data_IF_585348584670
#
_entry.id   IF_585348584670
#
_cell.length_a   1.000
_cell.length_b   1.000
_cell.length_c   1.000
_cell.angle_alpha   90.00
_cell.angle_beta   90.00
_cell.angle_gamma   90.00
#
_symmetry.space_group_name_H-M   'P 1'
#
loop_
_entity.id
_entity.type
_entity.pdbx_description
1 polymer ?
#
# COMPACT_ATOMS: atom_id res chain seq x y z
N UNK A 1 -39.50 -15.34 -9.27
CA UNK A 1 -38.56 -15.76 -8.81
C UNK A 1 -37.43 -14.62 -9.60
N UNK A 2 -36.03 -13.91 -9.02
CA UNK A 2 -35.30 -13.44 -9.58
C UNK A 2 -34.19 -14.51 -9.57
N UNK A 3 -34.07 -14.98 -10.89
CA UNK A 3 -33.10 -15.57 -11.82
C UNK A 3 -31.84 -15.08 -11.51
N UNK A 4 -31.19 -16.08 -10.02
CA UNK A 4 -29.39 -15.04 -9.91
C UNK A 4 -28.66 -15.53 -11.10
N UNK A 5 -28.31 -14.75 -11.52
CA UNK A 5 -27.08 -14.66 -13.00
C UNK A 5 -25.76 -15.35 -12.35
N UNK A 6 -24.79 -16.69 -13.35
CA UNK A 6 -24.31 -17.03 -13.00
C UNK A 6 -23.32 -16.37 -13.15
N UNK A 7 -22.00 -16.08 -11.86
CA UNK A 7 -21.12 -15.97 -11.71
C UNK A 7 -20.25 -15.97 -12.95
N UNK A 8 -19.75 -17.07 -13.75
CA UNK A 8 -19.42 -17.17 -15.03
C UNK A 8 -20.02 -16.32 -16.38
N UNK A 9 -21.05 -15.86 -16.16
CA UNK A 9 -21.97 -14.93 -17.37
C UNK A 9 -21.59 -13.40 -17.16
N UNK A 10 -21.56 -13.12 -15.41
CA UNK A 10 -21.27 -11.66 -15.06
C UNK A 10 -19.81 -11.61 -15.19
N UNK A 11 -18.87 -12.56 -15.02
CA UNK A 11 -17.53 -11.90 -16.05
C UNK A 11 -17.02 -12.23 -16.79
N UNK A 12 -17.70 -12.94 -17.82
CA UNK A 12 -17.79 -12.73 -19.45
C UNK A 12 -18.32 -11.44 -19.79
N UNK A 13 -19.73 -11.12 -20.09
CA UNK A 13 -19.60 -9.57 -19.04
C UNK A 13 -18.77 -8.71 -19.26
N UNK A 14 -18.18 -8.86 -18.23
CA UNK A 14 -17.13 -7.91 -17.64
C UNK A 14 -15.74 -7.80 -18.32
N UNK A 15 -15.51 -8.91 -19.21
CA UNK A 15 -14.40 -9.16 -20.30
C UNK A 15 -14.82 -7.91 -21.20
N UNK A 16 -16.09 -8.21 -21.77
CA UNK A 16 -17.11 -7.59 -23.21
C UNK A 16 -16.81 -6.13 -22.88
N UNK A 17 -17.27 -5.79 -21.96
CA UNK A 17 -17.03 -4.50 -21.31
C UNK A 17 -15.73 -3.79 -21.22
N UNK A 18 -14.59 -4.60 -20.81
CA UNK A 18 -13.44 -4.27 -20.78
C UNK A 18 -12.94 -4.10 -22.33
N UNK A 19 -13.34 -4.90 -22.87
CA UNK A 19 -12.40 -4.77 -24.61
C UNK A 19 -13.50 -3.62 -25.19
N UNK A 20 -14.48 -3.25 -25.01
CA UNK A 20 -15.37 -2.12 -25.51
C UNK A 20 -14.43 -0.84 -24.99
N UNK A 21 -14.35 -0.56 -23.45
CA UNK A 21 -13.56 0.22 -22.91
C UNK A 21 -12.35 0.55 -23.50
N UNK A 22 -11.05 -0.17 -24.08
CA UNK A 22 -10.15 -0.27 -24.13
C UNK A 22 -9.88 0.37 -25.89
N UNK A 23 -10.92 0.11 -26.78
CA UNK A 23 -11.13 0.24 -27.97
C UNK A 23 -10.83 1.91 -27.88
N UNK A 24 -11.32 2.79 -27.18
CA UNK A 24 -11.53 4.35 -27.08
C UNK A 24 -12.96 4.55 -26.39
N UNK A 25 -13.37 5.64 -26.50
CA UNK A 25 -14.38 6.42 -26.03
C UNK A 25 -15.60 5.70 -26.15
N UNK A 26 -16.49 5.38 -25.07
CA UNK A 26 -17.69 4.62 -25.50
C UNK A 26 -18.61 5.74 -25.94
N UNK A 27 -19.68 5.22 -26.50
CA UNK A 27 -20.87 6.35 -27.38
C UNK A 27 -21.67 6.17 -26.32
N UNK A 28 -22.46 7.22 -26.17
CA UNK A 28 -23.51 7.82 -25.03
C UNK A 28 -24.69 6.95 -24.90
N UNK A 29 -24.54 6.11 -26.32
CA UNK A 29 -26.06 4.76 -25.89
C UNK A 29 -25.11 3.86 -25.04
N UNK A 30 -23.82 3.29 -25.25
CA UNK A 30 -23.09 2.06 -24.32
C UNK A 30 -22.47 2.39 -23.43
N UNK A 31 -22.44 3.92 -22.69
CA UNK A 31 -22.59 4.04 -21.62
C UNK A 31 -23.25 3.77 -21.00
N UNK A 32 -24.85 4.63 -21.25
CA UNK A 32 -26.43 3.85 -20.15
C UNK A 32 -26.27 2.60 -20.65
N UNK A 33 -26.03 2.05 -21.07
CA UNK A 33 -25.88 0.22 -21.34
C UNK A 33 -25.06 -0.26 -20.07
N UNK A 34 -23.74 0.58 -20.01
CA UNK A 34 -22.90 -0.10 -19.02
C UNK A 34 -23.37 0.84 -17.81
N UNK A 35 -24.27 1.01 -18.03
CA UNK A 35 -24.89 1.79 -16.37
C UNK A 35 -25.77 1.18 -16.15
N UNK A 36 -26.69 0.51 -16.63
CA UNK A 36 -27.96 0.02 -16.59
C UNK A 36 -27.38 -1.80 -16.46
N UNK A 37 -26.14 -1.85 -16.95
CA UNK A 37 -25.36 -3.45 -16.64
C UNK A 37 -24.74 -3.45 -14.96
N UNK A 38 -24.11 -2.51 -14.41
CA UNK A 38 -23.50 -2.19 -13.50
C UNK A 38 -24.80 -1.81 -12.36
N UNK A 39 -25.45 -1.23 -12.37
CA UNK A 39 -27.27 -1.08 -11.48
C UNK A 39 -27.90 -2.76 -11.26
N UNK A 40 -27.99 -3.40 -12.17
CA UNK A 40 -29.03 -4.71 -12.10
C UNK A 40 -28.11 -5.62 -11.21
N UNK A 41 -26.75 -5.88 -10.53
CA UNK A 41 -26.05 -7.06 -9.69
C UNK A 41 -24.78 -6.31 -8.98
N UNK A 42 -24.92 -6.22 -8.20
CA UNK A 42 -23.52 -5.67 -7.25
C UNK A 42 -22.20 -6.39 -7.28
N UNK A 43 -22.32 -7.59 -7.77
CA UNK A 43 -20.92 -8.26 -8.35
C UNK A 43 -20.68 -7.55 -9.53
N UNK A 44 -21.52 -7.21 -10.11
CA UNK A 44 -20.57 -6.58 -11.62
C UNK A 44 -19.70 -5.55 -11.48
N UNK A 45 -20.00 -4.81 -10.50
CA UNK A 45 -18.62 -3.69 -10.47
C UNK A 45 -17.55 -4.30 -10.28
N UNK A 46 -17.64 -5.17 -8.87
CA UNK A 46 -16.18 -6.37 -8.66
C UNK A 46 -15.59 -7.12 -9.97
N UNK A 47 -16.40 -7.25 -10.83
CA UNK A 47 -16.29 -8.58 -11.76
C UNK A 47 -15.42 -7.39 -13.26
N UNK A 48 -16.17 -5.92 -13.33
CA UNK A 48 -15.41 -4.95 -14.48
C UNK A 48 -13.81 -4.68 -14.23
N UNK A 49 -14.11 -4.25 -12.55
CA UNK A 49 -12.70 -3.99 -12.00
C UNK A 49 -11.34 -5.44 -12.08
N UNK A 50 -11.76 -6.71 -11.62
CA UNK A 50 -11.15 -7.65 -12.01
C UNK A 50 -10.85 -7.51 -13.85
N UNK A 51 -11.81 -7.78 -14.54
CA UNK A 51 -11.43 -7.67 -15.59
C UNK A 51 -9.95 -6.62 -16.74
N UNK A 52 -10.91 -5.62 -15.92
CA UNK A 52 -9.32 -4.18 -15.92
C UNK A 52 -8.29 -4.58 -15.54
N UNK A 53 -8.20 -5.40 -14.55
CA UNK A 53 -7.05 -5.41 -13.81
C UNK A 53 -6.18 -6.68 -14.59
N UNK A 54 -7.01 -7.30 -14.96
CA UNK A 54 -6.62 -8.48 -16.03
C UNK A 54 -5.83 -8.31 -17.70
N UNK A 55 -6.68 -7.26 -17.94
CA UNK A 55 -6.49 -6.39 -19.46
C UNK A 55 -4.95 -5.66 -19.44
N UNK A 56 -4.75 -4.53 -18.14
CA UNK A 56 -3.76 -4.10 -18.02
C UNK A 56 -2.58 -4.88 -17.71
N UNK A 57 -2.47 -6.15 -17.09
CA UNK A 57 -1.60 -7.44 -16.95
C UNK A 57 -1.19 -8.02 -18.57
N UNK A 58 -2.19 -8.34 -18.72
CA UNK A 58 -1.88 -8.73 -20.43
C UNK A 58 -1.33 -7.74 -21.47
N UNK A 59 -1.73 -6.81 -21.42
CA UNK A 59 -0.69 -5.40 -21.95
C UNK A 59 0.59 -5.27 -21.63
N UNK A 60 0.57 -5.18 -20.11
CA UNK A 60 2.01 -5.21 -19.58
C UNK A 60 3.02 -6.52 -20.09
N UNK A 61 2.70 -7.87 -20.14
CA UNK A 61 2.94 -9.01 -20.70
C UNK A 61 3.20 -8.90 -22.32
N UNK A 62 2.21 -8.57 -23.04
CA UNK A 62 2.83 -8.02 -24.21
C UNK A 62 3.98 -7.49 -24.76
N UNK A 63 3.96 -6.36 -23.85
CA UNK A 63 5.18 -5.09 -24.13
C UNK A 63 6.49 -5.94 -23.39
N UNK A 64 6.62 -7.61 -22.94
CA UNK A 64 7.86 -8.42 -22.77
C UNK A 64 8.03 -8.65 -23.99
N UNK A 65 7.52 -8.76 -24.95
CA UNK A 65 8.27 -9.30 -25.98
C UNK A 65 7.58 -10.90 -26.21
N UNK A 66 8.07 -11.46 -27.59
CA UNK A 66 7.93 -12.67 -27.78
C UNK A 66 9.20 -13.81 -26.95
N UNK A 67 9.38 -13.35 -26.11
CA UNK A 67 10.41 -14.18 -25.34
C UNK A 67 9.93 -14.55 -24.00
N UNK A 68 8.55 -14.07 -23.53
CA UNK A 68 7.74 -14.51 -22.25
C UNK A 68 7.53 -16.41 -21.77
N UNK A 69 8.01 -16.36 -21.64
CA UNK A 69 7.88 -17.85 -21.00
C UNK A 69 7.11 -17.63 -19.40
N UNK A 70 5.49 -17.84 -19.62
CA UNK A 70 4.90 -18.44 -18.63
C UNK A 70 5.63 -19.20 -17.54
N UNK A 71 5.97 -20.34 -17.86
CA UNK A 71 6.88 -21.36 -16.78
C UNK A 71 7.94 -20.69 -15.90
N UNK A 72 8.35 -19.69 -16.43
CA UNK A 72 9.80 -18.69 -15.46
C UNK A 72 8.79 -18.41 -14.34
N UNK A 73 7.75 -18.53 -13.91
CA UNK A 73 6.56 -17.57 -13.09
C UNK A 73 5.78 -18.52 -12.12
N UNK A 74 5.79 -19.72 -12.88
CA UNK A 74 4.77 -20.71 -11.82
C UNK A 74 5.43 -20.62 -10.72
N UNK A 75 4.20 -21.06 -9.37
CA UNK A 75 5.01 -20.82 -7.86
C UNK A 75 5.56 -22.31 -7.97
N UNK A 76 6.67 -22.42 -7.32
CA UNK A 76 7.18 -24.08 -6.98
C UNK A 76 6.54 -24.50 -6.75
N UNK A 77 6.34 -25.67 -7.26
CA UNK A 77 5.08 -26.79 -6.47
C UNK A 77 5.86 -27.34 -5.66
N UNK A 78 4.68 -27.49 -4.49
CA UNK A 78 5.10 -27.94 -3.11
C UNK A 78 5.80 -29.06 -3.33
N UNK A 79 7.10 -28.89 -3.38
CA UNK A 79 7.69 -30.32 -2.43
C UNK A 79 7.08 -31.64 -1.83
N UNK A 80 6.63 -32.63 -2.28
CA UNK A 80 6.16 -33.71 -1.38
C UNK A 80 7.05 -33.46 0.03
N UNK A 81 6.30 -33.38 1.35
CA UNK A 81 6.88 -33.94 2.05
C UNK A 81 6.61 -35.41 2.31
N UNK A 82 8.45 -35.53 2.30
CA UNK A 82 8.40 -36.71 2.61
C UNK A 82 8.23 -37.06 4.29
N UNK A 83 7.71 -38.24 4.25
CA UNK A 83 7.20 -38.27 5.68
C UNK A 83 8.52 -38.92 6.92
N UNK A 84 8.73 -37.77 7.75
CA UNK A 84 9.68 -37.91 8.91
C UNK A 84 8.96 -39.40 9.18
N UNK A 85 9.82 -40.72 9.31
CA UNK A 85 9.91 -41.91 10.09
C UNK A 85 9.65 -41.56 11.22
N UNK A 86 8.68 -42.28 12.08
CA UNK A 86 8.05 -42.53 13.81
C UNK A 86 9.25 -43.18 13.84
N UNK A 87 10.61 -43.42 14.05
CA UNK A 87 11.52 -44.77 14.70
C UNK A 87 12.82 -44.05 15.38
N UNK A 88 12.91 -43.04 15.90
CA UNK A 88 13.44 -43.00 16.76
C UNK A 88 13.41 -41.88 17.87
N UNK A 89 12.53 -42.24 18.86
CA UNK A 89 12.54 -41.89 20.58
C UNK A 89 12.36 -43.25 21.12
N UNK A 90 13.38 -43.74 21.57
CA UNK A 90 13.79 -44.26 22.88
C UNK A 90 15.26 -44.54 23.64
N UNK A 91 15.22 -44.15 24.85
CA UNK A 91 16.49 -44.21 25.54
C UNK A 91 17.41 -42.49 25.63
N UNK A 92 16.75 -42.56 26.72
CA UNK A 92 17.21 -41.89 27.76
C UNK A 92 17.02 -41.39 29.18
N UNK A 93 16.79 -42.80 30.02
CA UNK A 93 16.88 -42.53 31.52
C UNK A 93 17.21 -42.09 32.19
N UNK A 94 17.20 -41.29 33.23
CA UNK A 94 18.23 -40.96 34.23
C UNK A 94 17.34 -39.85 34.99
N UNK A 95 17.11 -40.67 36.11
CA UNK A 95 16.53 -39.29 37.98
C UNK A 95 17.18 -38.07 37.92
N UNK A 96 16.17 -37.23 38.25
CA UNK A 96 16.01 -36.72 39.57
C UNK A 96 14.95 -36.47 40.32
N UNK A 97 14.33 -36.24 41.36
CA UNK A 97 13.14 -35.63 42.08
C UNK A 97 13.47 -34.85 42.40
N UNK A 98 13.16 -33.48 42.28
CA UNK A 98 13.12 -32.59 42.63
C UNK A 98 11.35 -31.30 42.57
N UNK A 99 10.83 -31.30 44.13
CA UNK A 99 9.41 -31.27 43.62
C UNK A 99 9.95 -29.37 43.76
N UNK A 100 8.79 -28.54 42.21
CA UNK A 100 8.99 -27.54 42.44
C UNK A 100 7.41 -27.38 41.99
N UNK A 101 6.64 -26.65 42.62
CA UNK A 101 5.01 -26.56 42.82
C UNK A 101 4.91 -25.43 41.60
N UNK A 102 5.11 -25.50 40.10
CA UNK A 102 4.83 -24.98 39.54
C UNK A 102 3.56 -23.88 39.74
N UNK A 103 2.74 -23.45 40.66
CA UNK A 103 1.57 -22.66 40.36
C UNK A 103 1.73 -21.95 38.82
N UNK A 104 0.72 -22.45 38.40
CA UNK A 104 0.56 -21.87 36.94
C UNK A 104 -0.10 -20.48 36.67
N UNK A 105 -0.03 -19.98 36.85
CA UNK A 105 -0.18 -17.89 36.51
C UNK A 105 -0.59 -18.34 34.99
N UNK A 106 -1.57 -18.43 34.80
CA UNK A 106 -2.23 -18.29 33.98
C UNK A 106 -2.01 -16.93 33.50
N UNK A 107 -0.87 -16.37 32.45
CA UNK A 107 -0.51 -15.39 31.70
C UNK A 107 -1.40 -15.86 30.53
N UNK A 108 -2.18 -15.55 30.34
CA UNK A 108 -3.14 -15.05 29.19
C UNK A 108 -2.13 -14.46 28.48
N UNK A 109 -1.13 -15.14 27.42
CA UNK A 109 -0.77 -14.38 26.27
C UNK A 109 -1.75 -13.78 25.39
N UNK A 110 -2.18 -12.35 24.94
CA UNK A 110 -3.07 -12.09 24.44
C UNK A 110 -2.65 -12.41 22.66
N UNK A 111 -3.47 -13.48 22.45
CA UNK A 111 -3.74 -13.78 21.10
C UNK A 111 -2.69 -13.18 19.92
N UNK A 112 -1.59 -13.67 19.50
CA UNK A 112 -0.92 -13.26 18.34
C UNK A 112 -1.35 -13.22 17.21
N UNK A 113 -1.89 -11.59 17.22
CA UNK A 113 -2.61 -11.47 15.66
C UNK A 113 -1.43 -11.46 14.63
N UNK A 114 -2.03 -12.09 13.68
CA UNK A 114 -1.83 -11.87 12.13
C UNK A 114 -0.76 -10.68 11.41
N UNK A 115 0.28 -11.04 11.37
CA UNK A 115 1.19 -9.97 11.10
C UNK A 115 1.25 -10.30 9.31
N UNK A 116 1.29 -9.41 8.53
CA UNK A 116 1.31 -9.24 7.14
C UNK A 116 2.26 -7.88 6.80
N UNK A 117 3.04 -8.18 6.02
CA UNK A 117 3.96 -7.63 5.35
C UNK A 117 4.04 -7.84 3.86
N UNK A 118 4.60 -6.37 3.39
CA UNK A 118 5.34 -6.22 1.52
C UNK A 118 6.43 -6.35 1.99
N UNK A 119 7.72 -6.61 0.90
CA UNK A 119 8.92 -6.16 0.24
C UNK A 119 8.85 -5.26 -0.29
N UNK A 120 10.01 -4.67 -0.59
CA UNK A 120 10.38 -3.36 -1.56
C UNK A 120 9.92 -3.88 -3.21
N UNK A 121 8.81 -2.55 -2.95
CA UNK A 121 8.62 -2.98 -4.39
C UNK A 121 7.29 -3.31 -4.69
N UNK A 122 6.98 -3.78 -3.57
CA UNK A 122 5.66 -4.90 -3.63
C UNK A 122 4.48 -3.84 -2.74
N UNK A 123 3.08 -4.16 -3.73
CA UNK A 123 1.80 -3.82 -3.04
C UNK A 123 1.16 -4.75 -2.99
N UNK A 124 0.34 -4.98 -1.92
CA UNK A 124 -0.65 -6.03 -1.70
C UNK A 124 -2.18 -5.83 -0.81
N UNK A 125 -2.92 -5.87 -1.88
CA UNK A 125 -4.51 -5.55 -1.27
C UNK A 125 -4.87 -6.69 -0.40
N UNK A 126 -5.09 -6.52 1.12
CA UNK A 126 -5.56 -7.17 2.34
C UNK A 126 -6.77 -7.37 2.27
N UNK A 127 -7.75 -8.21 1.94
CA UNK A 127 -9.24 -7.92 2.63
C UNK A 127 -9.29 -8.45 4.30
N UNK A 128 -10.23 -8.00 4.73
CA UNK A 128 -10.86 -7.90 6.51
C UNK A 128 -11.82 -8.23 6.13
N UNK A 129 -12.02 -9.27 7.37
CA UNK A 129 -13.22 -10.35 7.41
C UNK A 129 -14.62 -9.71 7.29
N UNK A 130 -14.61 -8.61 7.76
CA UNK A 130 -15.78 -7.29 7.47
C UNK A 130 -15.75 -6.91 5.96
N UNK A 131 -15.58 -7.13 4.85
CA UNK A 131 -15.64 -6.49 3.45
C UNK A 131 -14.82 -5.39 3.45
N UNK A 132 -14.26 -5.14 4.23
CA UNK A 132 -13.01 -3.56 4.90
C UNK A 132 -11.42 -4.10 3.65
N UNK A 133 -11.09 -3.44 3.22
CA UNK A 133 -9.96 -3.42 2.60
C UNK A 133 -8.72 -2.95 3.26
N UNK A 134 -7.83 -3.11 2.91
CA UNK A 134 -6.14 -2.51 3.38
C UNK A 134 -4.96 -2.83 2.30
N UNK A 135 -5.03 -1.58 1.40
CA UNK A 135 -3.74 -1.45 0.57
C UNK A 135 -2.76 -0.90 1.42
N UNK A 136 -1.74 -2.00 1.36
CA UNK A 136 -0.19 -2.08 1.65
C UNK A 136 1.14 -1.55 0.71
N UNK A 137 1.57 -0.13 1.10
CA UNK A 137 2.51 0.05 0.02
C UNK A 137 3.86 -0.45 0.26
N UNK A 138 4.98 -0.50 -0.40
CA UNK A 138 6.30 -0.91 -0.31
C UNK A 138 6.64 -1.05 1.28
N UNK A 139 7.55 -1.60 1.13
CA UNK A 139 7.78 -2.18 3.04
C UNK A 139 7.18 -1.93 3.82
N UNK A 140 5.89 -2.40 3.81
CA UNK A 140 4.82 -2.25 5.09
C UNK A 140 4.44 -3.29 5.49
N UNK A 141 3.98 -3.41 7.19
CA UNK A 141 4.00 -3.77 7.91
C UNK A 141 2.88 -4.04 8.85
N UNK A 142 2.26 -4.56 8.70
CA UNK A 142 0.21 -4.44 9.50
C UNK A 142 0.21 -5.38 10.52
N UNK A 143 0.05 -5.59 11.68
CA UNK A 143 -0.72 -6.51 12.50
C UNK A 143 -2.36 -6.34 12.79
N UNK A 144 -2.90 -7.47 12.33
CA UNK A 144 -4.28 -7.74 12.75
C UNK A 144 -4.71 -8.73 13.93
N UNK A 145 -5.87 -7.82 14.54
CA UNK A 145 -5.97 -8.60 15.62
C UNK A 145 -7.47 -8.36 15.75
N UNK A 146 -8.32 -9.48 15.24
CA UNK A 146 -9.41 -9.69 15.24
C UNK A 146 -10.43 -9.80 16.87
N UNK A 147 -11.13 -8.72 17.68
CA UNK A 147 -11.28 -9.17 18.83
C UNK A 147 -13.10 -9.37 18.76
N UNK A 148 -13.79 -9.33 20.17
CA UNK A 148 -14.68 -9.76 19.96
C UNK A 148 -15.50 -8.34 20.43
N UNK A 149 -15.27 -7.27 20.71
CA UNK A 149 -15.90 -5.83 20.55
C UNK A 149 -14.87 -4.89 19.44
N UNK A 150 -13.97 -5.31 19.34
CA UNK A 150 -13.16 -4.51 18.01
C UNK A 150 -12.39 -5.03 16.58
N UNK A 151 -12.20 -4.00 15.56
CA UNK A 151 -11.08 -5.09 14.88
C UNK A 151 -10.31 -4.23 14.77
N UNK A 152 -8.86 -4.83 14.90
CA UNK A 152 -7.81 -3.51 15.53
C UNK A 152 -6.51 -4.30 14.55
N UNK A 153 -6.18 -3.02 13.26
CA UNK A 153 -5.26 -3.16 13.04
C UNK A 153 -3.99 -2.67 13.36
N UNK A 154 -2.98 -2.47 13.76
CA UNK A 154 -1.91 -2.04 14.06
C UNK A 154 -0.91 -1.91 12.67
N UNK A 155 -0.68 -0.58 12.22
CA UNK A 155 0.53 0.02 11.47
C UNK A 155 1.70 -0.43 12.31
N UNK A 156 2.59 -1.17 11.85
CA UNK A 156 4.15 -1.05 12.73
C UNK A 156 5.32 -0.43 11.68
N UNK A 157 5.28 -0.13 10.57
CA UNK A 157 6.28 -0.07 9.44
C UNK A 157 5.39 0.70 7.95
N UNK A 158 5.70 1.38 7.55
CA UNK A 158 5.71 1.40 6.04
C UNK A 158 4.09 2.79 5.99
N UNK A 159 3.28 2.03 4.59
CA UNK A 159 2.36 2.98 4.42
C UNK A 159 0.81 2.40 4.15
N UNK A 160 -0.10 2.42 4.53
CA UNK A 160 -1.44 1.70 3.93
C UNK A 160 -2.23 2.52 4.08
N UNK A 161 -3.52 2.25 2.32
CA UNK A 161 -4.70 2.96 2.43
C UNK A 161 -5.22 1.59 2.63
N UNK A 162 -6.61 2.59 3.68
CA UNK A 162 -7.54 1.70 4.35
C UNK A 162 -8.95 2.17 3.67
N UNK A 163 -9.80 0.91 2.83
CA UNK A 163 -11.45 1.46 2.78
C UNK A 163 -11.90 0.88 3.65
N UNK A 164 -13.03 1.10 4.07
CA UNK A 164 -13.60 0.88 5.63
C UNK A 164 -14.73 0.52 5.11
N UNK A 165 -15.56 -0.72 5.13
CA UNK A 165 -16.66 -0.93 4.77
C UNK A 165 -18.09 -0.51 5.61
N UNK A 166 -19.18 0.35 4.63
CA UNK A 166 -20.27 0.46 5.62
C UNK A 166 -21.06 -0.39 6.19
N UNK A 167 -21.71 0.11 7.44
CA UNK A 167 -23.09 -0.70 8.12
C UNK A 167 -22.80 -2.07 8.70
N UNK A 168 -21.26 -1.24 9.51
CA UNK A 168 -20.64 -2.64 10.39
C UNK A 168 -21.23 -2.02 12.20
N UNK A 169 -21.49 -3.15 12.82
CA UNK A 169 -21.86 -2.86 14.25
C UNK A 169 -20.27 -2.20 14.87
N UNK A 170 -19.47 -2.97 14.66
CA UNK A 170 -18.38 -2.35 15.27
C UNK A 170 -17.36 -1.85 13.97
N UNK A 171 -16.57 -0.78 14.88
CA UNK A 171 -15.44 0.48 14.17
C UNK A 171 -14.15 -0.30 13.95
N UNK A 172 -13.81 -0.02 12.84
CA UNK A 172 -12.42 0.07 12.28
C UNK A 172 -11.46 0.42 13.72
N UNK A 173 -10.61 0.10 14.22
CA UNK A 173 -9.46 0.89 15.44
C UNK A 173 -7.96 0.25 14.31
N UNK A 174 -7.67 1.18 13.95
CA UNK A 174 -6.20 1.81 13.79
C UNK A 174 -5.42 1.85 14.84
N UNK A 175 -4.58 1.54 15.12
CA UNK A 175 -3.28 1.31 16.24
C UNK A 175 -1.98 2.41 15.50
N UNK A 176 -1.21 3.02 15.51
CA UNK A 176 -0.10 3.73 15.08
C UNK A 176 0.54 4.43 16.16
N UNK A 177 1.57 3.88 16.76
CA UNK A 177 2.70 4.76 17.20
C UNK A 177 2.10 4.92 19.51
N UNK A 178 1.31 4.05 19.57
CA UNK A 178 0.17 3.96 20.78
C UNK A 178 -1.16 5.39 20.91
N UNK A 179 -1.04 5.52 19.44
CA UNK A 179 -2.76 6.21 18.87
C UNK A 179 -3.35 5.08 18.36
N UNK A 180 -4.54 5.94 18.67
CA UNK A 180 -5.77 4.84 18.18
C UNK A 180 -6.56 5.87 17.25
N UNK A 181 -6.74 5.30 16.02
CA UNK A 181 -7.51 6.05 14.74
C UNK A 181 -9.03 5.25 14.58
N UNK A 182 -9.92 5.56 15.16
CA UNK A 182 -11.38 5.10 14.81
C UNK A 182 -12.19 5.56 14.21
N UNK A 183 -13.35 4.71 12.99
CA UNK A 183 -14.00 5.18 12.16
C UNK A 183 -14.92 3.75 11.98
N UNK A 184 -15.90 4.27 11.91
CA UNK A 184 -16.97 3.43 11.48
C UNK A 184 -17.18 3.31 9.86
N UNK A 185 -16.89 4.64 9.19
CA UNK A 185 -16.68 4.22 7.34
C UNK A 185 -15.86 5.21 7.55
N UNK A 186 -14.74 5.27 6.55
CA UNK A 186 -13.97 6.48 5.58
C UNK A 186 -13.14 5.48 4.73
N UNK A 187 -12.46 6.11 3.75
CA UNK A 187 -11.03 5.92 2.84
C UNK A 187 -10.34 6.85 3.71
N UNK A 188 -8.92 6.47 3.62
CA UNK A 188 -8.07 7.01 4.51
C UNK A 188 -6.43 6.57 4.68
N UNK A 189 -5.62 7.19 4.11
CA UNK A 189 -4.05 6.83 4.25
C UNK A 189 -3.32 6.99 5.64
N UNK A 190 -2.80 6.20 5.89
CA UNK A 190 -1.93 6.24 7.11
C UNK A 190 -0.40 5.58 6.53
N UNK A 191 0.67 6.84 6.82
CA UNK A 191 1.95 6.67 6.87
C UNK A 191 2.89 6.92 8.37
N UNK A 192 3.69 5.55 8.22
CA UNK A 192 4.64 5.73 9.50
C UNK A 192 6.04 5.31 8.47
N UNK A 193 6.76 6.53 7.83
CA UNK A 193 7.91 6.09 6.95
C UNK A 193 9.07 6.55 8.55
N UNK A 194 10.37 6.08 8.07
CA UNK A 194 11.88 6.25 8.83
C UNK A 194 11.81 8.16 8.48
N UNK A 195 12.02 8.61 9.41
CA UNK A 195 12.65 9.94 9.65
C UNK A 195 11.63 11.27 9.09
N UNK A 196 10.23 10.26 8.87
CA UNK A 196 9.10 11.43 9.03
C UNK A 196 8.09 11.79 10.05
N UNK A 197 7.59 12.15 10.40
CA UNK A 197 6.42 12.28 11.21
C UNK A 197 5.23 11.28 10.59
N UNK A 198 4.61 10.62 11.67
CA UNK A 198 3.33 9.66 11.13
C UNK A 198 2.42 10.71 10.20
N UNK A 199 1.89 10.78 9.14
CA UNK A 199 0.70 11.10 8.51
C UNK A 199 -0.55 10.59 8.24
N UNK A 200 -1.78 11.25 8.51
CA UNK A 200 -3.27 10.55 8.10
C UNK A 200 -3.37 11.51 7.16
N UNK A 201 -3.53 11.05 6.23
CA UNK A 201 -4.62 11.16 4.96
C UNK A 201 -6.69 11.14 4.96
N UNK A 202 -6.91 11.60 5.10
CA UNK A 202 -8.56 11.35 4.85
C UNK A 202 -8.99 11.32 3.55
N UNK A 203 -9.22 10.86 3.11
CA UNK A 203 -10.06 10.97 1.51
C UNK A 203 -11.21 11.03 1.01
N UNK A 204 -11.93 10.75 2.54
CA UNK A 204 -13.38 9.96 2.31
C UNK A 204 -14.12 9.77 4.12
N UNK A 205 -14.67 10.52 4.51
CA UNK A 205 -15.80 10.19 5.47
C UNK A 205 -14.62 10.94 6.90
N UNK A 206 -14.61 10.38 8.22
CA UNK A 206 -13.83 10.83 9.32
C UNK A 206 -13.45 9.97 9.94
N UNK A 207 -12.39 10.36 10.12
CA UNK A 207 -11.92 9.57 11.38
C UNK A 207 -11.20 10.33 12.55
N UNK A 208 -12.14 9.52 13.60
CA UNK A 208 -11.38 10.40 14.95
C UNK A 208 -10.03 9.64 15.26
N UNK A 209 -9.08 10.63 16.04
CA UNK A 209 -8.04 9.86 16.48
C UNK A 209 -8.11 10.34 17.81
N UNK A 210 -7.43 9.27 18.98
CA UNK A 210 -7.27 9.29 19.86
C UNK A 210 -6.30 9.38 20.71
N UNK A 211 -5.15 9.96 21.12
CA UNK A 211 -4.49 10.31 21.41
C UNK A 211 -4.07 9.75 23.26
N UNK A 212 -3.26 9.08 23.76
CA UNK A 212 -2.91 8.50 25.03
C UNK A 212 -2.55 9.73 25.73
N UNK A 213 -3.26 10.28 26.23
CA UNK A 213 -3.44 11.43 27.56
C UNK A 213 -2.98 10.95 28.59
N UNK A 214 -2.37 11.47 29.81
CA UNK A 214 -2.45 11.38 31.37
C UNK A 214 -3.34 12.71 31.55
N UNK A 215 -5.03 11.94 31.53
CA UNK A 215 -5.77 12.94 31.79
C UNK A 215 -6.89 13.29 31.14
N UNK A 216 -6.80 14.14 30.05
CA UNK A 216 -8.15 14.21 29.39
C UNK A 216 -7.74 13.53 28.22
N UNK A 217 -9.28 12.63 27.46
CA UNK A 217 -8.82 12.26 25.94
C UNK A 217 -9.19 12.81 25.12
N UNK A 218 -8.42 13.45 24.29
CA UNK A 218 -8.45 14.57 23.67
C UNK A 218 -8.93 13.86 22.44
N UNK A 219 -10.19 14.11 21.53
CA UNK A 219 -10.76 13.42 20.16
C UNK A 219 -10.47 14.57 19.65
N UNK A 220 -9.63 14.29 18.40
CA UNK A 220 -9.22 14.94 16.98
C UNK A 220 -10.36 14.25 15.78
N UNK A 221 -10.61 14.94 15.46
CA UNK A 221 -11.94 14.60 14.33
C UNK A 221 -11.42 15.05 12.79
N UNK A 222 -10.92 14.26 12.11
CA UNK A 222 -9.94 14.12 10.73
C UNK A 222 -10.98 14.18 9.87
N UNK A 223 -11.74 14.97 9.14
CA UNK A 223 -12.69 14.67 7.69
C UNK A 223 -12.25 14.87 6.79
N UNK A 224 -12.64 14.60 5.62
CA UNK A 224 -12.84 14.19 4.29
C UNK A 224 -11.75 15.29 3.82
N UNK A 225 -10.48 15.37 2.74
CA UNK A 225 -9.82 16.63 2.44
C UNK A 225 -9.15 17.07 2.99
N UNK A 226 -9.21 16.12 4.61
CA UNK A 226 -7.50 16.59 5.37
C UNK A 226 -6.64 15.95 5.99
N UNK A 227 -5.34 16.44 6.02
CA UNK A 227 -4.37 15.60 6.80
C UNK A 227 -3.98 16.23 8.36
N UNK A 228 -3.28 15.11 8.84
CA UNK A 228 -2.70 15.34 10.31
C UNK A 228 -1.59 14.80 10.35
N UNK A 229 -0.45 15.75 10.90
CA UNK A 229 1.01 15.10 11.18
C UNK A 229 0.94 14.65 12.63
N UNK A 230 1.02 13.64 12.83
CA UNK A 230 1.43 13.12 14.38
C UNK A 230 2.58 13.57 15.00
N UNK A 231 2.01 14.40 16.22
CA UNK A 231 3.83 14.42 16.82
C UNK A 231 4.47 13.53 17.01
N UNK A 232 5.55 13.14 17.08
CA UNK A 232 6.76 12.22 17.50
C UNK A 232 6.45 12.22 19.19
N UNK A 233 6.02 11.27 20.16
CA UNK A 233 5.77 11.19 21.32
C UNK A 233 7.09 11.36 21.93
N UNK A 234 7.11 13.03 22.74
CA UNK A 234 8.42 13.28 23.77
C UNK A 234 8.21 12.72 24.85
N UNK A 235 9.07 12.14 25.39
CA UNK A 235 8.72 11.60 27.02
C UNK A 235 8.67 12.68 27.97
N UNK A 236 8.85 13.47 28.17
CA UNK A 236 9.24 14.70 29.20
C UNK A 236 8.42 15.74 28.76
N UNK A 237 7.88 16.28 27.57
CA UNK A 237 7.15 17.64 27.19
C UNK A 237 5.74 17.32 26.26
N UNK A 238 4.76 18.11 26.26
CA UNK A 238 3.26 17.96 26.12
C UNK A 238 3.69 17.97 24.84
N UNK A 239 2.93 17.23 24.43
CA UNK A 239 2.96 17.39 22.43
C UNK A 239 2.32 18.45 22.05
N UNK A 240 2.79 19.19 21.15
CA UNK A 240 1.69 20.14 20.43
C UNK A 240 0.47 19.85 20.33
N UNK A 241 -0.65 20.41 20.41
CA UNK A 241 -1.97 19.70 19.70
C UNK A 241 -2.05 19.80 17.97
N UNK A 242 -2.38 18.58 17.89
CA UNK A 242 -2.35 18.22 17.01
C UNK A 242 -3.90 18.49 15.95
N UNK A 243 -3.37 19.17 15.21
CA UNK A 243 -4.62 20.14 14.37
C UNK A 243 -4.36 19.59 12.48
N UNK A 244 -6.04 19.28 12.51
CA UNK A 244 -6.26 18.93 10.88
C UNK A 244 -5.91 19.99 9.74
N UNK A 245 -5.28 19.88 8.71
CA UNK A 245 -5.28 21.11 7.97
C UNK A 245 -5.74 20.26 6.46
N UNK A 246 -6.43 21.64 6.08
CA UNK A 246 -7.14 21.00 4.51
C UNK A 246 -6.02 20.75 3.72
N UNK A 247 -6.47 19.66 3.11
CA UNK A 247 -5.45 19.35 1.42
C UNK A 247 -6.07 19.66 0.06
N UNK A 248 -5.76 20.34 -1.54
CA UNK A 248 -6.32 20.13 -2.17
C UNK A 248 -6.69 18.74 -2.75
N UNK A 249 -7.33 18.54 -3.16
CA UNK A 249 -7.80 17.37 -4.29
C UNK A 249 -6.40 17.05 -4.93
N UNK A 250 -5.92 17.79 -5.73
CA UNK A 250 -4.39 17.05 -6.48
C UNK A 250 -3.26 16.92 -5.54
N UNK A 251 -3.54 17.27 -4.43
CA UNK A 251 -2.58 17.10 -3.24
C UNK A 251 -2.78 15.45 -3.17
N UNK A 252 -3.98 15.13 -2.48
CA UNK A 252 -5.02 13.94 -2.57
C UNK A 252 -4.26 12.79 -3.36
N UNK A 253 -4.35 13.28 -4.65
CA UNK A 253 -4.60 11.99 -5.85
C UNK A 253 -3.12 12.25 -6.14
N UNK A 254 -1.83 13.24 -6.29
CA UNK A 254 -0.57 12.98 -5.62
C UNK A 254 -0.40 11.85 -4.58
N UNK A 255 -0.71 12.38 -4.03
CA UNK A 255 -0.16 11.34 -2.40
C UNK A 255 -0.95 9.77 -2.62
N UNK A 256 -1.96 9.78 -3.33
CA UNK A 256 -2.82 8.00 -3.89
C UNK A 256 -2.20 7.52 -4.84
N UNK A 257 -1.26 8.54 -5.84
CA UNK A 257 -0.61 8.11 -7.10
C UNK A 257 -0.30 6.40 -6.54
N UNK A 258 0.71 5.77 -5.90
CA UNK A 258 0.83 4.62 -5.37
C UNK A 258 -0.07 3.41 -5.27
N UNK A 259 -1.22 3.87 -4.99
CA UNK A 259 -2.08 2.37 -5.34
C UNK A 259 -1.87 2.41 -6.60
N UNK A 260 -2.31 3.33 -7.62
CA UNK A 260 -1.35 3.01 -9.18
C UNK A 260 0.07 2.79 -9.36
N UNK A 261 0.49 2.03 -8.44
CA UNK A 261 1.96 2.06 -8.53
C UNK A 261 3.09 3.30 -9.01
N UNK A 262 2.36 4.33 -9.05
CA UNK A 262 3.02 5.42 -9.76
C UNK A 262 3.46 6.43 -8.29
N UNK A 263 4.51 7.38 -8.34
CA UNK A 263 4.93 8.52 -7.77
C UNK A 263 4.62 9.17 -8.53
N UNK A 264 3.75 10.83 -7.84
CA UNK A 264 3.71 11.97 -8.40
C UNK A 264 4.79 13.13 -7.60
N UNK A 265 4.91 13.91 -8.44
CA UNK A 265 5.95 14.93 -8.26
C UNK A 265 5.58 16.19 -8.39
N UNK A 266 5.60 17.61 -7.70
CA UNK A 266 4.78 18.79 -8.23
C UNK A 266 6.14 19.47 -7.59
N UNK A 267 7.02 20.08 -8.35
CA UNK A 267 8.11 20.86 -8.20
C UNK A 267 9.10 20.24 -7.13
N UNK A 268 9.14 19.12 -6.63
CA UNK A 268 9.88 18.73 -5.36
C UNK A 268 11.41 18.75 -6.35
N UNK A 269 12.60 18.55 -5.72
CA UNK A 269 14.14 18.43 -6.08
C UNK A 269 14.15 17.34 -6.54
N UNK A 270 15.44 16.85 -7.78
CA UNK A 270 15.95 15.83 -8.71
C UNK A 270 15.79 15.10 -7.41
N UNK A 271 16.66 15.83 -6.06
CA UNK A 271 17.55 14.38 -5.63
C UNK A 271 16.40 13.95 -4.45
N UNK A 272 15.09 14.68 -3.83
CA UNK A 272 14.19 14.30 -3.42
C UNK A 272 13.89 13.30 -4.22
N UNK A 273 13.18 13.30 -5.60
CA UNK A 273 12.46 12.43 -6.24
C UNK A 273 13.25 11.45 -6.12
N UNK A 274 14.60 11.30 -6.73
CA UNK A 274 15.76 10.07 -6.76
C UNK A 274 15.61 9.13 -5.20
N UNK A 275 15.56 10.43 -4.04
CA UNK A 275 15.44 9.33 -2.75
C UNK A 275 14.17 8.50 -2.29
N UNK A 276 12.97 8.92 -3.21
CA UNK A 276 11.48 9.04 -3.35
C UNK A 276 11.33 7.45 -4.04
N UNK A 277 12.58 7.25 -4.95
CA UNK A 277 12.90 5.99 -5.87
C UNK A 277 13.31 4.62 -5.28
N UNK A 278 14.18 5.29 -3.94
CA UNK A 278 14.49 4.29 -3.47
C UNK A 278 13.66 3.17 -2.25
N UNK A 279 12.60 3.80 -2.26
CA UNK A 279 11.66 2.97 -1.40
C UNK A 279 11.09 2.19 -2.05
N UNK A 280 11.02 1.89 -3.42
CA UNK A 280 10.45 1.16 -4.43
C UNK A 280 11.46 0.52 -4.89
N UNK A 281 12.58 0.58 -5.50
CA UNK A 281 13.54 -0.31 -5.63
C UNK A 281 15.00 -0.54 -5.52
N UNK A 282 15.47 -1.64 -5.63
CA UNK A 282 16.93 -1.71 -5.26
C UNK A 282 17.64 -0.85 -5.93
N UNK A 283 17.21 -0.42 -7.56
CA UNK A 283 18.35 0.45 -8.16
C UNK A 283 18.08 1.96 -7.57
N UNK A 284 19.74 2.40 -7.04
CA UNK A 284 19.63 3.77 -6.61
C UNK A 284 19.88 4.76 -7.80
N UNK A 285 19.43 5.75 -7.34
CA UNK A 285 19.94 7.13 -8.44
C UNK A 285 20.50 8.04 -7.55
N UNK A 286 21.75 8.15 -7.74
CA UNK A 286 23.10 9.30 -7.41
C UNK A 286 23.27 10.69 -8.76
N UNK A 287 22.81 11.54 -7.63
CA UNK A 287 22.90 12.58 -8.70
C UNK A 287 24.55 13.09 -8.43
N UNK A 288 25.15 13.39 -9.09
CA UNK A 288 26.69 13.95 -9.01
C UNK A 288 26.73 15.46 -9.05
N UNK A 289 26.19 16.20 -9.67
CA UNK A 289 25.79 17.70 -9.38
C UNK A 289 25.21 18.58 -8.69
N UNK A 290 25.30 19.11 -7.71
CA UNK A 290 25.08 19.81 -6.95
C UNK A 290 23.47 20.57 -7.45
N UNK A 291 23.90 21.26 -8.38
CA UNK A 291 23.04 22.28 -9.23
C UNK A 291 22.15 21.49 -9.73
N UNK A 292 22.14 20.42 -10.45
CA UNK A 292 21.70 19.49 -11.00
C UNK A 292 20.18 18.60 -10.26
N UNK A 293 20.38 17.67 -8.75
CA UNK A 293 19.98 17.85 -7.36
C UNK A 293 19.52 18.98 -7.34
N UNK A 294 19.40 19.93 -7.41
CA UNK A 294 18.14 21.17 -6.98
C UNK A 294 17.18 21.49 -8.18
N UNK A 295 17.47 20.97 -9.53
CA UNK A 295 16.27 21.27 -10.28
C UNK A 295 15.20 20.44 -10.11
N UNK A 296 13.71 21.50 -9.96
CA UNK A 296 12.20 20.83 -10.22
C UNK A 296 12.24 19.72 -10.81
N UNK A 297 11.28 18.84 -10.30
CA UNK A 297 10.71 17.78 -11.22
C UNK A 297 8.98 17.85 -10.67
N UNK A 298 8.31 17.56 -11.75
CA UNK A 298 6.96 17.83 -11.96
C UNK A 298 6.49 16.83 -12.75
N UNK A 299 5.92 15.74 -12.63
CA UNK A 299 5.00 14.48 -13.30
C UNK A 299 4.90 12.93 -12.50
N UNK A 300 4.65 12.48 -13.05
CA UNK A 300 3.96 11.22 -13.07
C UNK A 300 4.61 9.98 -13.11
N UNK A 301 5.38 8.85 -12.65
CA UNK A 301 6.55 8.15 -12.76
C UNK A 301 5.99 6.58 -12.03
N UNK A 302 6.29 5.82 -12.99
CA UNK A 302 5.96 4.20 -12.79
C UNK A 302 6.88 4.29 -11.30
N UNK A 303 6.39 3.77 -10.59
CA UNK A 303 7.14 3.67 -8.97
C UNK A 303 8.69 2.53 -9.24
N UNK A 304 9.14 1.81 -10.07
CA UNK A 304 9.09 0.40 -9.99
C UNK A 304 9.86 0.88 -11.44
N UNK A 305 10.27 2.12 -11.63
CA UNK A 305 11.18 2.23 -13.19
C UNK A 305 11.82 3.48 -12.66
N UNK A 306 12.97 3.32 -11.99
CA UNK A 306 14.00 4.55 -11.95
C UNK A 306 15.20 4.49 -12.91
N UNK A 307 15.13 3.74 -13.94
CA UNK A 307 15.83 4.25 -14.95
C UNK A 307 14.83 4.99 -16.51
N UNK A 308 13.92 4.55 -16.09
CA UNK A 308 12.53 5.19 -16.90
C UNK A 308 12.65 6.89 -17.00
N UNK A 309 12.88 6.86 -15.53
CA UNK A 309 12.91 8.17 -14.68
C UNK A 309 13.84 8.54 -14.93
N UNK A 310 15.28 8.15 -15.13
CA UNK A 310 16.50 9.10 -14.62
C UNK A 310 16.33 9.23 -16.28
N UNK A 311 16.16 8.73 -17.53
CA UNK A 311 16.12 8.92 -18.94
C UNK A 311 15.48 9.78 -18.81
N UNK A 312 13.96 10.05 -18.90
CA UNK A 312 13.33 11.23 -18.62
C UNK A 312 13.82 12.64 -18.35
N UNK A 313 14.61 12.12 -16.82
CA UNK A 313 14.91 13.78 -16.53
C UNK A 313 16.20 14.18 -17.36
N UNK A 314 17.16 13.09 -18.16
CA UNK A 314 18.47 13.37 -18.46
C UNK A 314 17.91 14.49 -19.84
N UNK A 315 17.16 13.82 -20.44
CA UNK A 315 16.55 14.56 -21.85
C UNK A 315 15.76 16.02 -21.35
N UNK A 316 15.26 15.90 -20.34
CA UNK A 316 14.71 18.03 -20.01
C UNK A 316 16.05 18.45 -19.11
N UNK A 317 17.01 18.29 -18.60
CA UNK A 317 18.28 18.51 -18.20
C UNK A 317 19.28 18.87 -18.36
N UNK A 318 19.33 17.71 -20.23
CA UNK A 318 20.46 17.74 -20.87
C UNK A 318 21.98 17.57 -19.87
N UNK A 319 21.21 15.74 -19.59
CA UNK A 319 22.59 15.19 -18.31
C UNK A 319 22.47 14.08 -19.09
N UNK A 320 23.39 13.84 -18.47
CA UNK A 320 24.33 12.29 -19.07
C UNK A 320 24.10 11.30 -18.02
N UNK A 321 23.26 10.04 -18.60
CA UNK A 321 22.74 8.68 -17.53
C UNK A 321 23.99 7.85 -17.89
N UNK A 322 24.31 7.32 -16.89
CA UNK A 322 25.41 5.98 -16.76
C UNK A 322 25.42 5.07 -15.42
N UNK A 323 25.42 3.70 -15.90
CA UNK A 323 24.36 3.34 -15.08
C UNK A 323 25.46 2.08 -14.66
N UNK A 324 25.96 2.08 -13.40
CA UNK A 324 27.45 1.23 -12.31
C UNK A 324 26.52 0.39 -11.72
N UNK A 325 26.12 -1.04 -12.25
CA UNK A 325 25.00 -2.33 -11.46
C UNK A 325 24.34 -1.74 -11.26
N UNK A 326 23.48 -1.40 -9.93
CA UNK A 326 22.50 -1.31 -9.49
C UNK A 326 22.01 0.35 -9.15
N UNK A 327 23.47 1.09 -9.64
CA UNK A 327 23.00 2.29 -9.41
C UNK A 327 23.66 3.06 -10.74
N UNK A 328 22.35 4.02 -10.84
CA UNK A 328 22.17 5.02 -11.92
C UNK A 328 22.67 6.33 -11.49
N UNK A 329 23.59 6.84 -12.30
CA UNK A 329 24.21 8.37 -11.88
C UNK A 329 23.95 9.18 -13.07
N UNK A 330 23.36 10.21 -12.39
CA UNK A 330 22.85 11.03 -13.25
C UNK A 330 24.23 12.59 -13.08
N UNK A 331 24.57 12.87 -14.01
CA UNK A 331 25.52 14.09 -14.13
C UNK A 331 25.29 14.92 -15.46
N UNK A 332 25.77 16.78 -15.12
CA UNK A 332 25.50 17.21 -16.29
C UNK A 332 26.99 17.25 -17.06
N UNK A 333 26.38 17.01 -18.76
CA UNK A 333 27.72 17.05 -19.51
C UNK A 333 28.53 18.24 -19.69
N UNK A 334 29.70 18.13 -19.25
CA UNK A 334 30.94 19.18 -18.96
C UNK A 334 30.87 19.92 -20.09
N UNK A 335 30.73 19.58 -21.12
CA UNK A 335 30.55 20.31 -22.52
C UNK A 335 29.97 21.61 -22.94
N UNK A 336 28.81 21.59 -22.54
CA UNK A 336 27.78 22.60 -22.41
C UNK A 336 28.00 24.27 -22.02
N UNK A 337 29.28 24.60 -21.29
CA UNK A 337 30.05 25.52 -20.96
C UNK A 337 30.65 26.39 -21.58
N UNK A 338 30.41 26.38 -23.11
CA UNK A 338 31.20 27.16 -23.90
C UNK A 338 29.63 28.12 -24.74
N UNK A 339 29.66 29.34 -23.57
CA UNK A 339 29.13 30.13 -24.56
C UNK A 339 29.48 31.75 -23.59
#
# INVERSE_FOLDING_TARGET
>A
MPTFESSRNIDEAASDWTARLDRGQLTPGEEAELEAWLQGDPRRRGALLRAQAIALKSESAQALGSRFDPADFAPPTPAEKRGISRRRTLIWTGSAVAGATLIAVGVSMPAAGTTISTGRGELRLVPLKDGSTVMLNTDTSIRIRDGADERRVTLLKGEAFFSVARGRTKPLVVEVDGRRLITAQATFNLSKLRGAPVNLLVHQGEVSLTAPSWGDQRVVAVKADMKLDLAEPRLFRPSPPERPSPVSSDTVTRKLAWLEGKIAFEGETLQAAADSFARYSDTRIQIRDASLAREPVTGLFAANDPAGFSRAVAAIFDAKVDRQGDTIVLSRDRHSNKF
#
